data_IF_830165324475
#
_entry.id   IF_830165324475
#
_cell.length_a   1.000
_cell.length_b   1.000
_cell.length_c   1.000
_cell.angle_alpha   90.00
_cell.angle_beta   90.00
_cell.angle_gamma   90.00
#
_symmetry.space_group_name_H-M   'P 1'
#
loop_
_entity.id
_entity.type
_entity.pdbx_description
1 polymer ?
#
# COMPACT_ATOMS: atom_id res chain seq x y z
N UNK A 1 -4.18 6.78 1.48
CA UNK A 1 -4.88 6.76 -0.06
C UNK A 1 -5.37 5.11 -0.43
N UNK A 2 -6.71 5.27 0.04
CA UNK A 2 -7.81 4.60 -0.07
C UNK A 2 -8.34 4.02 -1.70
N UNK A 3 -8.54 5.11 -2.45
CA UNK A 3 -8.89 5.08 -3.98
C UNK A 3 -7.68 5.31 -5.15
N UNK A 4 -7.81 4.85 -6.02
CA UNK A 4 -7.23 5.18 -7.09
C UNK A 4 -7.01 7.07 -7.52
N UNK A 5 -8.18 7.54 -7.30
CA UNK A 5 -8.11 8.96 -7.14
C UNK A 5 -7.27 9.68 -6.34
N UNK A 6 -6.62 9.17 -5.28
CA UNK A 6 -6.44 10.07 -4.02
C UNK A 6 -4.86 10.61 -4.29
N UNK A 7 -4.50 9.85 -5.13
CA UNK A 7 -2.82 10.26 -6.11
C UNK A 7 -3.07 11.58 -6.35
N UNK A 8 -3.46 11.21 -7.80
CA UNK A 8 -4.14 12.60 -8.55
C UNK A 8 -4.48 13.66 -7.69
N UNK A 9 -5.28 13.43 -6.55
CA UNK A 9 -6.24 14.71 -6.23
C UNK A 9 -4.98 15.26 -5.10
N UNK A 10 -4.12 14.61 -4.69
CA UNK A 10 -2.88 14.76 -4.30
C UNK A 10 -2.13 15.41 -4.64
N UNK A 11 -1.75 15.13 -6.18
CA UNK A 11 -0.56 15.69 -6.97
C UNK A 11 -1.70 17.44 -7.09
N UNK A 12 -2.80 17.39 -7.37
CA UNK A 12 -3.16 18.26 -7.92
C UNK A 12 -3.70 19.71 -6.75
N UNK A 13 -3.79 19.30 -5.18
CA UNK A 13 -3.62 19.58 -4.09
C UNK A 13 -2.19 20.54 -4.15
N UNK A 14 -0.82 20.24 -4.65
CA UNK A 14 0.04 20.99 -4.52
C UNK A 14 1.16 19.94 -3.99
N UNK A 15 1.00 18.70 -3.75
CA UNK A 15 2.33 18.00 -3.33
C UNK A 15 3.14 17.66 -4.38
N UNK A 16 4.47 17.95 -4.09
CA UNK A 16 5.43 17.44 -4.90
C UNK A 16 5.81 16.16 -5.02
N UNK A 17 5.09 15.50 -3.91
CA UNK A 17 5.96 13.93 -3.94
C UNK A 17 4.65 13.20 -2.60
N UNK A 18 4.34 11.83 -3.01
CA UNK A 18 3.54 10.99 -1.74
C UNK A 18 4.03 10.09 -1.58
N UNK A 19 4.06 9.58 0.19
CA UNK A 19 4.84 8.42 0.55
C UNK A 19 3.45 7.45 0.96
N UNK A 20 3.75 6.12 -0.08
CA UNK A 20 2.78 4.88 0.19
C UNK A 20 2.82 4.06 0.84
N UNK A 21 2.21 3.45 1.69
CA UNK A 21 2.62 2.26 2.38
C UNK A 21 1.70 1.36 2.17
N UNK A 22 0.56 1.06 2.63
CA UNK A 22 -0.43 -0.32 2.41
C UNK A 22 -0.72 -0.41 1.17
N UNK A 23 -0.71 0.64 0.23
CA UNK A 23 -0.78 0.03 -1.18
C UNK A 23 -0.11 -0.50 -2.08
N UNK A 24 1.39 -0.29 -1.26
CA UNK A 24 3.03 -0.98 -1.86
C UNK A 24 3.47 -2.34 -1.50
N UNK A 25 2.66 -2.67 -0.01
CA UNK A 25 2.90 -3.28 0.51
C UNK A 25 2.68 -5.17 -0.10
N UNK A 26 1.64 -5.58 -0.55
CA UNK A 26 1.37 -6.28 -1.16
C UNK A 26 2.49 -6.79 -2.79
N UNK A 27 3.22 -6.05 -2.86
CA UNK A 27 4.50 -6.14 -3.72
C UNK A 27 5.35 -7.02 -3.90
N UNK A 28 6.28 -7.88 -4.68
CA UNK A 28 6.90 -8.89 -4.38
C UNK A 28 8.24 -8.58 -3.62
N UNK A 29 8.43 -7.13 -3.97
CA UNK A 29 9.82 -6.54 -3.27
C UNK A 29 9.52 -6.19 -1.78
N UNK A 30 8.07 -6.08 -1.32
CA UNK A 30 8.12 -6.14 0.29
C UNK A 30 8.44 -7.10 0.79
N UNK A 31 9.13 -6.80 2.07
CA UNK A 31 9.58 -8.04 3.17
C UNK A 31 8.37 -8.65 3.60
N UNK A 32 8.54 -9.91 3.86
CA UNK A 32 7.36 -10.54 4.49
C UNK A 32 6.96 -11.87 3.66
N UNK A 33 6.69 -12.67 4.04
CA UNK A 33 6.20 -14.06 3.31
C UNK A 33 4.83 -14.08 2.87
N UNK A 34 4.36 -14.51 1.81
CA UNK A 34 3.25 -14.50 0.98
C UNK A 34 2.36 -15.84 1.90
N UNK A 35 1.18 -15.56 2.24
CA UNK A 35 0.76 -16.10 3.50
C UNK A 35 -0.70 -16.39 1.77
N UNK A 36 -0.84 -18.37 1.64
CA UNK A 36 -1.89 -18.20 1.36
C UNK A 36 -3.08 -18.34 2.14
N UNK A 37 -4.68 -17.84 1.83
CA UNK A 37 -5.42 -17.43 2.87
C UNK A 37 -6.79 -17.95 1.57
N UNK A 38 -7.89 -19.06 1.77
CA UNK A 38 -8.98 -18.87 0.71
C UNK A 38 -8.69 -19.10 -0.36
N UNK A 39 -7.49 -19.53 -0.81
CA UNK A 39 -6.94 -19.52 -2.06
C UNK A 39 -6.22 -18.22 -2.91
N UNK A 40 -5.95 -17.35 -1.89
CA UNK A 40 -5.41 -15.48 -2.92
C UNK A 40 -4.37 -15.78 -1.92
N UNK A 41 -3.01 -14.96 -2.24
CA UNK A 41 -2.26 -14.84 -1.95
C UNK A 41 -2.73 -13.30 -0.99
N UNK A 42 -1.69 -13.29 -0.07
CA UNK A 42 -1.66 -11.93 1.18
C UNK A 42 -0.18 -12.32 2.07
N UNK A 43 0.32 -10.55 1.70
CA UNK A 43 0.83 -10.54 2.33
C UNK A 43 0.44 -9.90 3.73
N UNK A 44 1.17 -10.23 4.91
CA UNK A 44 0.63 -9.43 6.41
C UNK A 44 1.59 -7.93 6.27
N UNK A 45 0.70 -6.95 6.53
CA UNK A 45 1.14 -5.36 6.92
C UNK A 45 0.35 -5.12 8.06
N UNK A 46 1.71 -4.05 8.85
CA UNK A 46 1.26 -3.80 10.26
C UNK A 46 1.80 -2.46 9.88
N UNK A 47 0.99 -1.18 10.06
CA UNK A 47 1.61 -0.01 10.59
C UNK A 47 1.93 0.48 11.75
N UNK A 48 2.98 1.52 11.65
CA UNK A 48 4.03 1.33 12.47
C UNK A 48 3.29 1.97 14.20
N UNK A 49 1.91 2.55 14.21
CA UNK A 49 1.38 2.81 15.21
C UNK A 49 0.19 1.77 15.78
N UNK A 50 0.65 0.25 15.65
CA UNK A 50 -0.62 -0.88 15.94
C UNK A 50 0.05 -1.42 16.70
#
# INVERSE_FOLDING_TARGET
MKQTGDLTKAIVAGADMVMLGSMLAGADETPGEKIEHKGKYYKSYRGMGS
#
